data_IF_500377060797
#
_entry.id   IF_500377060797
#
_cell.length_a   1.000
_cell.length_b   1.000
_cell.length_c   1.000
_cell.angle_alpha   90.00
_cell.angle_beta   90.00
_cell.angle_gamma   90.00
#
_symmetry.space_group_name_H-M   'P 1'
#
loop_
_entity.id
_entity.type
_entity.pdbx_description
1 polymer ?
#
# COMPACT_ATOMS: atom_id res chain seq x y z
N UNK A 1 -9.93 -1.26 -6.72
CA UNK A 1 -9.07 -0.51 -7.04
C UNK A 1 -9.08 0.08 -7.99
N UNK A 2 -8.69 1.29 -8.82
CA UNK A 2 -9.38 1.69 -10.07
C UNK A 2 -8.48 1.17 -11.45
N UNK A 3 -7.08 0.74 -11.57
CA UNK A 3 -6.45 -0.20 -12.32
C UNK A 3 -6.55 -1.83 -11.59
N UNK A 4 -6.80 -2.49 -12.56
CA UNK A 4 -6.92 -3.98 -12.33
C UNK A 4 -5.83 -3.96 -11.90
N UNK A 5 -5.79 -5.34 -10.72
CA UNK A 5 -4.74 -6.09 -9.65
C UNK A 5 -3.99 -6.59 -10.46
N UNK A 6 -4.08 -6.84 -11.73
CA UNK A 6 -3.54 -7.83 -12.79
C UNK A 6 -3.52 -7.70 -13.75
N UNK A 7 -2.65 -8.15 -14.23
CA UNK A 7 -1.62 -8.10 -15.90
C UNK A 7 -1.27 -6.28 -16.20
N UNK A 8 -0.32 -6.46 -15.29
CA UNK A 8 0.79 -5.10 -15.33
C UNK A 8 2.13 -5.22 -15.61
N UNK A 9 2.35 -4.58 -16.34
CA UNK A 9 3.38 -4.31 -17.07
C UNK A 9 4.42 -3.44 -15.59
N UNK A 10 5.88 -3.78 -15.65
CA UNK A 10 6.72 -2.81 -15.11
C UNK A 10 6.58 -1.62 -15.62
N UNK A 11 6.43 -0.86 -15.18
CA UNK A 11 6.32 0.67 -15.43
C UNK A 11 4.19 1.38 -15.69
N UNK A 12 3.55 0.40 -15.54
CA UNK A 12 2.48 0.73 -15.60
C UNK A 12 2.11 1.41 -14.07
N UNK A 13 0.73 2.17 -14.34
CA UNK A 13 0.98 2.83 -13.14
C UNK A 13 -0.65 2.24 -12.34
N UNK A 14 -0.56 2.00 -11.32
CA UNK A 14 -1.34 1.39 -10.51
C UNK A 14 -2.26 2.46 -9.62
N UNK A 15 -3.69 2.28 -9.69
CA UNK A 15 -3.78 3.14 -8.89
C UNK A 15 -5.30 2.57 -8.22
N UNK A 16 -5.28 2.68 -6.76
CA UNK A 16 -6.96 2.40 -5.51
C UNK A 16 -7.56 3.45 -5.02
N UNK A 17 -8.71 3.04 -4.53
CA UNK A 17 -8.70 4.15 -3.60
C UNK A 17 -8.86 3.43 -2.15
N UNK A 18 -8.09 4.10 -1.56
CA UNK A 18 -8.27 3.74 -0.06
C UNK A 18 -9.50 3.87 0.89
N UNK A 19 -10.38 2.85 1.26
CA UNK A 19 -11.73 2.78 2.13
C UNK A 19 -11.79 2.10 3.11
N UNK A 20 -12.26 2.64 4.47
CA UNK A 20 -12.85 2.59 5.39
C UNK A 20 -14.06 2.33 5.78
N UNK A 21 -14.73 0.90 5.83
CA UNK A 21 -16.23 0.97 6.17
C UNK A 21 -17.23 1.02 4.66
N UNK A 22 -16.36 0.83 3.65
CA UNK A 22 -17.17 0.95 2.36
C UNK A 22 -16.76 2.36 1.74
N UNK A 23 -16.43 3.72 2.79
CA UNK A 23 -15.85 5.20 2.31
C UNK A 23 -14.54 5.37 2.04
N UNK A 24 -14.59 6.69 1.10
CA UNK A 24 -13.24 6.91 0.59
C UNK A 24 -12.52 7.68 2.11
N UNK A 25 -11.26 7.46 1.92
CA UNK A 25 -10.75 7.53 3.42
C UNK A 25 -9.78 9.23 2.21
N UNK A 26 -9.68 10.58 2.67
CA UNK A 26 -9.02 12.04 1.94
C UNK A 26 -7.85 11.33 2.40
N UNK A 27 -6.88 12.16 1.45
CA UNK A 27 -5.22 12.28 2.35
C UNK A 27 -4.75 10.90 2.90
N UNK A 28 -5.09 9.74 2.95
CA UNK A 28 -4.86 8.93 3.64
C UNK A 28 -3.13 8.28 3.20
N UNK A 29 -2.27 7.68 4.07
CA UNK A 29 -1.15 7.43 3.52
C UNK A 29 -1.21 5.35 3.37
N UNK A 30 -0.07 5.47 2.41
CA UNK A 30 -0.16 4.44 1.78
C UNK A 30 1.13 3.81 1.49
N UNK A 31 1.40 3.02 2.32
CA UNK A 31 2.61 2.31 2.03
C UNK A 31 2.92 1.32 0.91
N UNK A 32 3.69 1.49 0.22
CA UNK A 32 4.18 1.03 -0.74
C UNK A 32 5.51 -0.16 -0.58
N UNK A 33 5.72 -1.43 -1.01
CA UNK A 33 6.91 -2.01 -0.80
C UNK A 33 7.29 -3.57 -1.99
N UNK A 34 8.46 -3.06 -2.75
CA UNK A 34 9.02 -4.37 -3.23
C UNK A 34 9.32 -5.59 -2.73
N UNK A 35 8.58 -6.27 -2.98
CA UNK A 35 8.65 -8.00 -2.32
C UNK A 35 10.05 -8.36 -2.88
N UNK A 36 11.50 -7.88 -2.01
CA UNK A 36 12.87 -8.17 -2.11
C UNK A 36 13.18 -9.72 -1.19
N UNK A 37 13.06 -10.73 -1.79
CA UNK A 37 12.92 -12.17 -0.76
C UNK A 37 13.89 -11.98 -0.86
N UNK A 38 15.04 -12.15 -1.55
CA UNK A 38 16.33 -12.81 -1.85
C UNK A 38 17.28 -11.68 -1.35
N UNK A 39 16.79 -10.71 -1.17
CA UNK A 39 17.97 -9.28 -0.28
C UNK A 39 18.38 -8.90 -1.77
N UNK A 40 17.94 -9.21 -2.81
CA UNK A 40 19.33 -8.94 -4.24
C UNK A 40 19.18 -7.20 -4.08
N UNK A 41 17.91 -6.65 -4.19
CA UNK A 41 18.28 -5.36 -4.34
C UNK A 41 18.71 -4.74 -2.90
N UNK A 42 20.18 -3.59 -3.10
CA UNK A 42 20.37 -2.40 -1.93
C UNK A 42 19.47 -1.45 -1.84
N UNK A 43 18.33 -1.33 -0.85
CA UNK A 43 18.10 0.32 -0.77
C UNK A 43 19.06 1.32 -0.35
N UNK A 44 18.99 2.42 -1.13
CA UNK A 44 20.12 3.75 -0.78
C UNK A 44 19.68 4.31 0.27
N UNK A 45 18.59 4.09 1.04
CA UNK A 45 17.85 4.79 1.82
C UNK A 45 17.11 4.25 2.16
N UNK A 46 16.23 3.90 3.52
CA UNK A 46 15.20 3.65 4.60
C UNK A 46 14.00 3.99 3.62
N UNK A 47 13.60 5.49 3.29
CA UNK A 47 12.13 5.45 3.02
C UNK A 47 12.54 5.26 1.33
N UNK A 48 13.55 3.91 0.75
CA UNK A 48 13.63 3.49 -0.71
C UNK A 48 12.79 1.76 -0.41
N UNK A 49 12.98 1.58 0.69
CA UNK A 49 12.49 -0.19 1.44
C UNK A 49 11.02 0.31 1.31
N UNK A 50 10.43 1.32 2.54
CA UNK A 50 8.80 1.48 2.55
C UNK A 50 8.33 2.52 2.09
N UNK A 51 8.23 2.92 0.80
CA UNK A 51 7.69 4.26 -0.19
C UNK A 51 6.28 4.53 0.43
N UNK A 52 6.51 5.90 0.79
CA UNK A 52 4.84 6.38 1.33
C UNK A 52 4.09 7.04 0.36
N UNK A 53 3.28 7.45 -0.07
CA UNK A 53 2.15 8.08 -1.34
C UNK A 53 0.96 8.49 -0.54
N UNK A 54 0.84 9.45 -0.77
CA UNK A 54 -0.51 10.10 -0.19
C UNK A 54 -1.75 9.81 -1.06
N UNK A 55 -3.34 9.49 -0.68
CA UNK A 55 -4.06 9.67 -1.47
C UNK A 55 -4.61 11.30 -1.56
N UNK A 56 -5.47 11.26 -2.51
CA UNK A 56 -6.39 12.65 -3.08
C UNK A 56 -7.47 12.75 -1.84
N UNK A 57 -8.10 14.18 -2.63
CA UNK A 57 -9.21 14.11 -1.20
C UNK A 57 -10.46 13.40 -1.59
N UNK A 58 -10.56 12.64 -2.71
CA UNK A 58 -11.54 10.95 -3.14
C UNK A 58 -10.93 9.79 -2.56
N UNK A 59 -9.73 9.62 -1.84
CA UNK A 59 -8.98 8.58 -1.09
C UNK A 59 -8.23 7.92 -2.36
N UNK A 60 -7.90 8.66 -3.62
CA UNK A 60 -7.74 7.58 -4.61
C UNK A 60 -6.05 7.94 -4.75
N UNK A 61 -4.85 6.75 -4.55
CA UNK A 61 -3.99 7.21 -4.47
C UNK A 61 -3.14 6.25 -6.18
N UNK A 62 -1.87 6.87 -6.08
CA UNK A 62 -1.61 6.43 -7.80
C UNK A 62 -0.12 6.26 -7.57
N UNK A 63 0.93 4.97 -7.82
CA UNK A 63 2.17 4.46 -7.87
C UNK A 63 2.77 3.89 -9.24
N UNK A 64 4.00 4.29 -9.74
CA UNK A 64 4.13 3.59 -10.78
C UNK A 64 5.15 2.68 -10.26
N UNK A 65 5.05 1.40 -10.48
CA UNK A 65 6.45 -0.12 -9.91
C UNK A 65 7.02 0.05 -11.14
N UNK A 66 8.31 0.58 -10.75
CA UNK A 66 9.44 0.59 -11.75
C UNK A 66 10.09 -0.97 -12.45
N UNK A 67 9.49 -2.12 -11.05
CA UNK A 67 10.68 -3.38 -11.71
C UNK A 67 9.03 -4.38 -11.76
N UNK A 68 9.53 -5.21 -12.88
CA UNK A 68 8.58 -6.60 -12.29
C UNK A 68 8.83 -7.34 -11.29
N UNK A 69 8.09 -7.37 -10.49
CA UNK A 69 7.79 -8.41 -9.43
C UNK A 69 6.61 -7.90 -8.43
N UNK A 70 6.43 -8.52 -7.45
CA UNK A 70 5.65 -8.65 -6.49
C UNK A 70 5.92 -7.15 -5.50
N UNK A 71 4.76 -6.13 -5.88
CA UNK A 71 4.45 -5.24 -4.48
C UNK A 71 3.50 -5.12 -3.94
N UNK A 72 3.46 -4.66 -2.64
CA UNK A 72 2.52 -4.29 -1.33
C UNK A 72 2.11 -3.17 -1.05
N UNK A 73 0.76 -3.00 -1.37
CA UNK A 73 0.53 -1.75 -0.36
C UNK A 73 -0.64 -2.22 0.55
N UNK A 74 -0.22 -1.01 1.52
CA UNK A 74 -0.82 -1.29 2.81
C UNK A 74 -1.35 0.01 3.12
N UNK A 75 -2.80 0.41 3.21
CA UNK A 75 -3.08 1.52 3.91
C UNK A 75 -3.77 1.43 5.41
N UNK A 76 -2.89 1.89 6.11
CA UNK A 76 -2.92 1.40 7.85
C UNK A 76 -4.10 2.86 8.57
N UNK A 77 -4.91 2.55 9.19
CA UNK A 77 -6.19 3.37 10.09
C UNK A 77 -6.09 3.02 11.24
N UNK A 78 -6.93 3.59 11.85
CA UNK A 78 -7.08 3.57 13.46
C UNK A 78 -8.26 3.25 13.08
N UNK A 79 -8.92 1.74 14.03
CA UNK A 79 -10.40 1.06 14.21
C UNK A 79 -10.76 2.20 15.01
N UNK A 80 -12.38 2.76 14.88
CA UNK A 80 -12.91 3.14 16.01
C UNK A 80 -13.22 2.36 17.43
N UNK A 81 -13.41 1.17 17.26
CA UNK A 81 -12.99 0.47 18.67
C UNK A 81 -11.16 0.88 19.06
N UNK A 82 -11.28 0.16 20.14
CA UNK A 82 -10.07 0.53 20.90
C UNK A 82 -10.05 -1.13 21.54
N UNK A 83 -8.99 -2.02 22.25
CA UNK A 83 -8.52 -3.26 22.74
C UNK A 83 -8.07 -2.86 24.38
N UNK A 84 -8.64 -3.56 25.11
CA UNK A 84 -8.46 -3.67 26.85
C UNK A 84 -7.23 -4.48 26.98
N UNK A 85 -6.14 -3.87 27.19
CA UNK A 85 -5.06 -5.10 28.26
C UNK A 85 -4.88 -4.14 29.54
N UNK A 86 -4.53 -5.42 30.54
CA UNK A 86 -4.18 -4.64 31.97
C UNK A 86 -4.81 -3.62 32.64
N UNK A 87 -6.77 -3.08 31.69
CA UNK A 87 -6.91 -2.19 32.37
C UNK A 87 -6.83 -0.63 31.64
N UNK A 88 -6.15 -1.05 30.37
CA UNK A 88 -5.86 0.14 29.43
C UNK A 88 -6.43 -0.15 28.01
N UNK A 89 -6.64 1.03 27.53
CA UNK A 89 -7.43 0.76 26.37
C UNK A 89 -6.03 1.20 25.21
N UNK A 90 -6.35 0.48 24.25
CA UNK A 90 -5.20 0.65 22.97
C UNK A 90 -6.18 0.62 21.66
N UNK A 91 -5.63 1.82 20.84
CA UNK A 91 -6.35 1.94 19.70
C UNK A 91 -5.75 0.37 18.73
N UNK A 92 -6.76 0.36 18.48
CA UNK A 92 -6.42 -0.99 16.93
C UNK A 92 -6.22 -0.25 15.78
N UNK A 93 -5.15 -0.65 15.15
CA UNK A 93 -4.68 -0.31 13.87
C UNK A 93 -5.47 -1.65 12.61
N UNK A 94 -6.16 -1.21 11.80
CA UNK A 94 -6.75 -1.86 10.54
C UNK A 94 -5.54 -1.44 9.26
N UNK A 95 -5.65 -2.48 8.79
CA UNK A 95 -4.82 -2.70 7.61
C UNK A 95 -5.90 -2.94 5.76
N UNK A 96 -5.61 -2.48 5.44
CA UNK A 96 -6.34 -2.49 3.65
C UNK A 96 -4.81 -3.10 2.99
N UNK A 97 -4.79 -4.52 2.92
CA UNK A 97 -3.54 -4.58 2.34
C UNK A 97 -3.53 -5.42 1.11
N UNK A 98 -2.88 -4.82 -0.05
CA UNK A 98 -3.54 -5.83 -1.48
C UNK A 98 -1.58 -6.03 -2.36
N UNK A 99 -1.92 -6.61 -2.48
CA UNK A 99 -0.58 -7.39 -3.30
C UNK A 99 -0.68 -7.19 -4.54
N UNK A 100 -0.04 -6.96 -6.14
CA UNK A 100 -0.10 -7.15 -7.16
C UNK A 100 1.83 -7.46 -7.55
N UNK A 101 1.46 -7.97 -9.16
CA UNK A 101 2.68 -8.58 -9.67
C UNK A 101 2.68 -7.86 -11.08
N UNK A 102 3.99 -7.54 -11.57
CA UNK A 102 4.13 -6.70 -12.65
C UNK A 102 5.36 -7.52 -13.56
N UNK A 103 5.35 -7.62 -15.01
CA UNK A 103 5.76 -8.41 -15.39
C UNK A 103 6.70 -7.53 -16.60
N UNK A 104 7.72 -8.05 -17.08
CA UNK A 104 8.55 -6.96 -18.16
C UNK A 104 7.72 -7.50 -19.52
N UNK A 105 7.98 -6.36 -20.05
CA UNK A 105 7.65 -6.44 -21.56
C UNK A 105 9.42 -7.09 -22.28
N UNK A 106 8.61 -8.08 -22.97
CA UNK A 106 9.59 -8.64 -24.31
C UNK A 106 9.92 -8.47 -25.35
#
# INVERSE_FOLDING_TARGET
>A
PLTRPYGLWAGNVFQGIVKVNGKAVPFAEVEVEYFNDEAKIKQPADPMITQVVKADGNGVFTYAMPKAGWWGFAALNTDENTMKHDGKEYPVEIGAVLWVKTYNMK
#
